data_IF_038705859427
#
_entry.id   IF_038705859427
#
_cell.length_a   1.000
_cell.length_b   1.000
_cell.length_c   1.000
_cell.angle_alpha   90.00
_cell.angle_beta   90.00
_cell.angle_gamma   90.00
#
_symmetry.space_group_name_H-M   'P 1'
#
loop_
_entity.id
_entity.type
_entity.pdbx_description
1 polymer ?
#
# COMPACT_ATOMS: atom_id res chain seq x y z
N UNK A 1 12.55 -29.53 -6.76
CA UNK A 1 11.50 -29.61 -6.02
C UNK A 1 10.53 -28.67 -6.84
N UNK A 2 9.02 -29.81 -7.09
CA UNK A 2 8.09 -29.01 -7.86
C UNK A 2 7.18 -27.64 -6.92
N UNK A 3 7.17 -26.47 -7.66
CA UNK A 3 6.28 -25.37 -6.90
C UNK A 3 5.29 -25.72 -6.72
N UNK A 4 4.38 -25.94 -5.45
CA UNK A 4 3.15 -26.22 -5.36
C UNK A 4 2.12 -25.11 -6.18
N UNK A 5 1.57 -25.40 -7.00
CA UNK A 5 0.71 -24.64 -7.89
C UNK A 5 -0.07 -23.43 -7.15
N UNK A 6 -0.06 -22.53 -6.96
CA UNK A 6 -1.22 -22.00 -6.67
C UNK A 6 -2.37 -21.80 -7.29
N UNK A 7 -3.33 -22.47 -6.28
CA UNK A 7 -4.79 -22.46 -6.90
C UNK A 7 -4.94 -21.29 -7.75
N UNK A 8 -5.68 -20.88 -8.83
CA UNK A 8 -6.04 -19.44 -9.31
C UNK A 8 -7.44 -19.43 -8.11
N UNK A 9 -7.14 -18.42 -7.06
CA UNK A 9 -8.32 -17.99 -6.45
C UNK A 9 -8.94 -16.99 -6.85
N UNK A 10 -10.38 -17.32 -6.91
CA UNK A 10 -10.99 -16.30 -7.81
C UNK A 10 -11.18 -15.49 -6.58
N UNK A 11 -11.23 -13.78 -6.94
CA UNK A 11 -11.08 -13.31 -5.86
C UNK A 11 -11.70 -11.32 -6.72
N UNK A 12 -12.32 -10.90 -5.99
CA UNK A 12 -12.86 -9.05 -6.91
C UNK A 12 -13.19 -8.43 -5.51
N UNK A 13 -12.38 -6.83 -5.57
CA UNK A 13 -12.20 -6.15 -4.62
C UNK A 13 -12.67 -4.80 -5.20
N UNK A 14 -13.38 -4.06 -4.40
CA UNK A 14 -14.34 -2.66 -4.63
C UNK A 14 -13.94 -2.03 -3.55
N UNK A 15 -12.74 -1.08 -3.39
CA UNK A 15 -12.38 -0.05 -2.27
C UNK A 15 -12.31 1.20 -2.73
N UNK A 16 -12.15 2.34 -1.70
CA UNK A 16 -11.80 3.16 -1.75
C UNK A 16 -10.52 3.07 -0.73
N UNK A 17 -9.75 4.29 -1.89
CA UNK A 17 -8.05 4.67 -1.56
C UNK A 17 -8.21 5.39 -0.74
N UNK A 18 -7.80 6.23 0.27
CA UNK A 18 -7.42 7.31 0.94
C UNK A 18 -5.71 6.94 1.24
N UNK A 19 -4.82 7.95 0.52
CA UNK A 19 -3.57 8.36 0.58
C UNK A 19 -3.27 9.62 1.19
N UNK A 20 -2.45 9.59 2.17
CA UNK A 20 -1.43 10.75 2.75
C UNK A 20 0.04 10.61 3.07
N UNK A 21 0.50 11.45 2.69
CA UNK A 21 2.17 11.41 2.64
C UNK A 21 2.94 12.80 3.37
N UNK A 22 3.83 12.93 3.63
CA UNK A 22 4.44 14.13 4.06
C UNK A 22 5.21 14.89 2.95
N UNK A 23 5.40 14.15 1.87
CA UNK A 23 5.58 14.92 1.00
C UNK A 23 4.71 16.26 0.88
N UNK A 24 5.44 17.67 0.22
CA UNK A 24 4.72 18.60 -0.74
C UNK A 24 3.74 18.49 -1.46
N UNK A 25 4.22 17.73 -2.35
CA UNK A 25 3.94 17.69 -3.80
C UNK A 25 3.19 15.87 -3.55
N UNK A 26 2.03 15.90 -4.41
CA UNK A 26 1.52 14.39 -4.58
C UNK A 26 2.91 13.16 -4.72
N UNK A 27 1.68 12.02 -4.06
CA UNK A 27 3.23 10.68 -4.17
C UNK A 27 4.08 10.66 -4.94
N UNK A 28 5.83 10.95 -4.54
CA UNK A 28 6.51 11.29 -5.82
C UNK A 28 6.70 9.26 -6.61
N UNK A 29 6.00 8.56 -5.58
CA UNK A 29 5.88 7.18 -5.63
C UNK A 29 5.12 6.91 -6.78
N UNK A 30 4.25 7.32 -7.49
CA UNK A 30 3.28 7.60 -8.60
C UNK A 30 3.80 7.10 -9.60
N UNK A 31 4.84 8.04 -9.81
CA UNK A 31 5.30 8.83 -10.94
C UNK A 31 6.33 7.31 -11.83
N UNK A 32 6.25 6.38 -10.96
CA UNK A 32 7.03 5.07 -11.21
C UNK A 32 8.56 5.32 -12.38
N UNK A 33 9.01 6.59 -11.91
CA UNK A 33 10.87 7.67 -12.53
C UNK A 33 11.18 7.51 -11.53
N UNK A 34 12.19 6.78 -11.45
CA UNK A 34 13.31 6.92 -10.12
C UNK A 34 13.75 8.09 -9.87
N UNK A 35 14.00 9.07 -10.64
CA UNK A 35 14.39 10.58 -10.38
C UNK A 35 13.70 11.16 -10.31
N UNK A 36 12.19 10.98 -9.76
CA UNK A 36 11.12 11.63 -10.12
C UNK A 36 10.72 10.88 -8.09
N UNK A 37 11.01 9.98 -7.74
CA UNK A 37 10.72 9.35 -6.68
C UNK A 37 11.77 10.21 -5.45
N UNK A 38 11.77 11.55 -5.36
CA UNK A 38 12.75 11.99 -4.28
C UNK A 38 11.65 12.58 -3.15
N UNK A 39 11.86 12.37 -1.43
CA UNK A 39 10.92 12.50 -0.91
C UNK A 39 12.22 14.55 -0.05
N UNK A 40 11.12 15.41 -0.46
CA UNK A 40 11.59 16.61 -0.21
C UNK A 40 11.82 17.27 1.20
N UNK A 41 11.76 16.57 1.98
CA UNK A 41 12.37 16.46 3.67
C UNK A 41 13.14 15.68 4.04
N UNK A 42 13.58 14.47 2.82
CA UNK A 42 14.62 13.53 3.05
C UNK A 42 13.92 12.44 3.98
N UNK A 43 12.92 12.41 3.93
CA UNK A 43 12.05 10.94 4.12
C UNK A 43 10.35 10.94 4.15
N UNK A 44 10.28 10.08 4.50
CA UNK A 44 8.41 9.69 3.95
C UNK A 44 7.52 9.12 5.27
N UNK A 45 6.85 9.79 5.63
CA UNK A 45 5.57 8.92 6.57
C UNK A 45 4.19 9.04 5.26
N UNK A 46 3.93 8.14 5.31
CA UNK A 46 2.87 7.76 4.62
C UNK A 46 2.03 6.43 5.24
N UNK A 47 0.85 7.06 4.44
CA UNK A 47 -0.47 6.10 5.01
C UNK A 47 -1.20 5.65 3.70
N UNK A 48 -1.71 4.53 3.17
CA UNK A 48 -2.76 4.21 2.50
C UNK A 48 -3.47 3.44 3.12
N UNK A 49 -4.73 3.92 3.46
CA UNK A 49 -5.87 3.25 3.78
C UNK A 49 -6.86 2.98 2.56
N UNK A 50 -7.41 1.61 2.66
CA UNK A 50 -8.32 0.65 2.05
C UNK A 50 -9.60 0.80 2.51
N UNK A 51 -10.78 1.49 2.34
CA UNK A 51 -11.66 1.10 2.94
C UNK A 51 -12.38 -0.20 1.73
N UNK A 52 -12.85 -0.94 1.27
CA UNK A 52 -13.83 -2.65 0.78
C UNK A 52 -15.23 -2.09 1.07
N UNK A 53 -15.93 -1.80 0.12
CA UNK A 53 -17.08 -1.98 -0.10
C UNK A 53 -17.79 -2.74 -0.50
N UNK A 54 -16.88 -3.70 -1.56
CA UNK A 54 -17.53 -4.62 -2.15
C UNK A 54 -16.54 -5.47 -2.34
N UNK A 55 -16.43 -6.92 -2.19
CA UNK A 55 -15.22 -7.80 -2.34
C UNK A 55 -15.44 -9.15 -1.92
N UNK A 56 -15.51 -10.59 -2.10
CA UNK A 56 -15.12 -11.72 -2.05
C UNK A 56 -13.86 -12.25 -2.23
N UNK A 57 -13.82 -13.16 -1.77
CA UNK A 57 -12.06 -14.22 -1.89
C UNK A 57 -12.43 -15.70 -1.26
N UNK A 58 -12.70 -16.34 -2.48
CA UNK A 58 -12.91 -17.94 -2.57
C UNK A 58 -14.07 -18.10 -1.06
N UNK A 59 -14.96 -16.99 -0.97
CA UNK A 59 -16.23 -17.61 -1.00
C UNK A 59 -16.24 -16.07 0.99
N UNK A 60 -15.07 -16.06 0.91
CA UNK A 60 -14.96 -14.83 2.21
C UNK A 60 -15.47 -13.72 1.74
N UNK A 61 -16.65 -12.93 2.65
CA UNK A 61 -16.83 -11.73 2.45
C UNK A 61 -15.98 -10.74 2.95
N UNK A 62 -15.52 -9.73 1.91
CA UNK A 62 -14.57 -8.68 2.61
C UNK A 62 -15.37 -7.46 2.88
N UNK A 63 -16.36 -7.60 2.40
CA UNK A 63 -17.16 -6.13 2.84
C UNK A 63 -16.83 -5.27 4.16
N UNK A 64 -17.01 -4.26 4.15
CA UNK A 64 -16.78 -3.15 5.45
C UNK A 64 -15.31 -3.39 6.09
N UNK A 65 -14.53 -4.51 5.71
CA UNK A 65 -12.89 -4.44 5.91
C UNK A 65 -12.18 -3.12 5.76
N UNK A 66 -11.49 -2.69 6.68
CA UNK A 66 -10.55 -1.37 6.82
C UNK A 66 -9.00 -1.91 6.42
N UNK A 67 -8.37 -1.52 5.90
CA UNK A 67 -7.26 -1.84 5.88
C UNK A 67 -5.70 -0.85 6.00
N UNK A 68 -5.44 -0.60 6.58
CA UNK A 68 -4.32 0.70 6.60
C UNK A 68 -2.72 0.04 6.82
N UNK A 69 -2.25 0.80 5.89
CA UNK A 69 -0.53 1.01 5.42
C UNK A 69 -0.02 1.95 5.73
N UNK A 70 0.28 1.75 6.62
CA UNK A 70 1.40 3.22 7.44
C UNK A 70 3.09 2.40 7.02
N UNK A 71 3.85 3.28 6.09
CA UNK A 71 4.99 3.11 5.62
C UNK A 71 6.23 4.45 6.15
N UNK A 72 7.05 4.41 6.99
CA UNK A 72 8.12 4.79 7.01
C UNK A 72 9.43 4.61 5.98
N UNK A 73 9.91 5.79 5.44
CA UNK A 73 11.14 5.78 4.62
C UNK A 73 11.75 6.48 5.41
N UNK A 74 13.33 6.49 5.98
CA UNK A 74 14.09 7.21 6.59
C UNK A 74 15.17 7.94 5.33
N UNK A 75 15.24 7.22 4.65
CA UNK A 75 16.18 8.07 3.38
C UNK A 75 15.49 8.66 2.35
N UNK A 76 16.32 9.53 1.42
CA UNK A 76 15.82 10.91 0.76
C UNK A 76 15.06 10.31 -0.54
N UNK A 77 15.36 8.80 -1.26
CA UNK A 77 14.86 7.93 -2.11
C UNK A 77 14.13 6.96 -1.68
N UNK A 78 13.19 6.00 -2.28
CA UNK A 78 12.06 5.16 -1.77
C UNK A 78 13.28 3.69 -1.90
N UNK A 79 14.34 4.01 -2.37
CA UNK A 79 15.21 3.24 -2.63
C UNK A 79 16.34 2.64 -1.32
N UNK A 80 16.62 3.43 -1.02
CA UNK A 80 17.43 3.73 0.49
C UNK A 80 17.16 2.83 1.34
N UNK A 81 16.37 1.94 1.40
CA UNK A 81 15.89 0.60 2.18
C UNK A 81 15.55 1.36 3.60
N UNK A 82 15.88 0.34 4.72
CA UNK A 82 15.65 0.71 6.03
C UNK A 82 14.26 1.17 6.19
N UNK A 83 13.30 1.25 5.58
CA UNK A 83 12.16 1.35 5.26
C UNK A 83 10.76 0.50 6.94
N UNK A 84 10.05 0.97 7.71
CA UNK A 84 9.29 0.16 8.60
C UNK A 84 7.94 0.47 8.06
N UNK A 85 6.84 -1.07 7.68
CA UNK A 85 5.95 -0.73 7.53
C UNK A 85 4.72 -1.42 8.80
N UNK A 86 4.05 -0.69 8.80
CA UNK A 86 2.90 -1.28 9.53
C UNK A 86 1.48 -1.39 8.90
N UNK A 87 0.97 -2.60 8.90
CA UNK A 87 -0.38 -2.89 8.86
C UNK A 87 -1.72 -2.71 10.13
N UNK A 88 -2.41 -2.11 9.62
CA UNK A 88 -3.42 -2.52 10.70
C UNK A 88 -5.24 -3.48 9.69
N UNK A 89 -5.40 -3.89 10.39
CA UNK A 89 -6.86 -4.30 9.77
C UNK A 89 -8.25 -4.46 11.11
N UNK A 90 -9.09 -3.85 10.38
CA UNK A 90 -10.33 -3.46 11.15
C UNK A 90 -11.33 -4.05 10.07
N UNK A 91 -12.62 -3.82 10.77
CA UNK A 91 -14.25 -3.98 10.23
C UNK A 91 -14.91 -3.01 10.81
#
# INVERSE_FOLDING_TARGET
MPRRGYARMPWNLKAQLIETCSCNMFCPCWFGVKDLMVMDQGWCASTLLFRVGEGTCDGIDLAASTIVVVVDFPGPTLFDGNATGRIYLGR
#
